data_IF_621870606244
#
_entry.id   IF_621870606244
#
_cell.length_a   1.000
_cell.length_b   1.000
_cell.length_c   1.000
_cell.angle_alpha   90.00
_cell.angle_beta   90.00
_cell.angle_gamma   90.00
#
_symmetry.space_group_name_H-M   'P 1'
#
loop_
_entity.id
_entity.type
_entity.pdbx_description
1 polymer ?
#
# COMPACT_ATOMS: atom_id res chain seq x y z
N UNK A 1 20.61 33.67 -34.63
CA UNK A 1 20.74 33.28 -35.94
C UNK A 1 19.99 32.39 -37.03
N UNK A 2 19.57 32.74 -37.86
CA UNK A 2 18.39 31.84 -38.75
C UNK A 2 19.60 31.04 -40.10
N UNK A 3 20.13 30.12 -39.83
CA UNK A 3 21.11 29.44 -40.89
C UNK A 3 20.46 27.84 -40.98
N UNK A 4 20.45 27.89 -42.37
CA UNK A 4 19.76 26.38 -43.08
C UNK A 4 21.18 25.76 -43.86
N UNK A 5 21.59 24.91 -42.64
CA UNK A 5 22.74 24.22 -42.86
C UNK A 5 22.25 22.89 -43.80
N UNK A 6 22.52 23.08 -45.24
CA UNK A 6 22.09 22.55 -46.07
C UNK A 6 21.33 20.93 -46.61
N UNK A 7 21.69 20.43 -45.75
CA UNK A 7 21.16 18.74 -44.92
C UNK A 7 20.16 18.73 -44.20
N UNK A 8 19.99 19.47 -42.84
CA UNK A 8 19.70 19.13 -41.93
C UNK A 8 18.31 20.05 -41.65
N UNK A 9 18.01 20.98 -42.80
CA UNK A 9 16.62 21.85 -42.04
C UNK A 9 16.85 23.24 -41.57
N UNK A 10 15.84 23.68 -40.72
CA UNK A 10 15.95 25.16 -40.21
C UNK A 10 16.09 25.00 -39.06
N UNK A 11 17.79 25.77 -38.44
CA UNK A 11 18.31 26.02 -37.74
C UNK A 11 17.83 27.15 -36.76
N UNK A 12 17.74 27.07 -35.41
CA UNK A 12 18.02 28.38 -34.39
C UNK A 12 19.01 28.69 -33.68
N UNK A 13 19.80 29.32 -33.43
CA UNK A 13 20.82 29.12 -32.52
C UNK A 13 21.15 30.41 -31.78
N UNK A 14 21.79 30.72 -30.82
CA UNK A 14 22.61 31.76 -30.30
C UNK A 14 23.67 31.47 -30.04
N UNK A 15 24.50 32.50 -30.44
CA UNK A 15 26.26 32.71 -30.26
C UNK A 15 27.02 32.92 -29.13
N UNK A 16 25.80 33.24 -27.89
CA UNK A 16 26.30 33.73 -27.06
C UNK A 16 25.46 32.78 -26.22
N UNK A 17 25.84 33.21 -24.65
CA UNK A 17 25.12 32.44 -23.62
C UNK A 17 23.73 33.66 -23.14
N UNK A 18 22.89 33.09 -24.09
CA UNK A 18 21.75 33.78 -24.57
C UNK A 18 20.50 32.98 -24.35
N UNK A 19 19.16 32.94 -24.10
CA UNK A 19 18.23 32.14 -24.40
C UNK A 19 17.28 31.97 -25.93
N UNK A 20 16.96 31.45 -26.42
CA UNK A 20 16.17 30.93 -27.13
C UNK A 20 14.58 31.12 -26.74
N UNK A 21 13.75 32.05 -27.09
CA UNK A 21 12.56 32.13 -26.17
C UNK A 21 11.29 32.56 -27.34
N UNK A 22 10.36 31.78 -27.13
CA UNK A 22 9.56 31.45 -28.10
C UNK A 22 7.93 32.72 -26.81
N UNK A 23 7.73 33.75 -27.93
CA UNK A 23 6.33 34.47 -26.98
C UNK A 23 5.16 34.37 -27.99
N UNK A 24 4.13 34.67 -27.11
CA UNK A 24 2.79 34.53 -27.71
C UNK A 24 2.25 35.70 -27.20
N UNK A 25 1.02 36.63 -28.02
CA UNK A 25 0.62 37.76 -26.89
C UNK A 25 1.10 38.45 -26.57
N UNK A 26 2.11 39.01 -26.76
CA UNK A 26 3.28 40.05 -26.02
C UNK A 26 4.33 39.40 -25.20
N UNK A 27 4.41 39.72 -24.30
CA UNK A 27 6.23 39.35 -23.28
C UNK A 27 5.37 38.69 -22.72
N UNK A 28 4.54 37.22 -23.30
CA UNK A 28 4.03 35.94 -22.45
C UNK A 28 5.51 34.96 -22.97
N UNK A 29 6.31 34.46 -22.36
CA UNK A 29 7.01 33.60 -22.56
C UNK A 29 6.45 32.22 -23.00
N UNK A 30 6.36 31.41 -23.65
CA UNK A 30 5.79 30.30 -24.13
C UNK A 30 6.49 28.75 -23.23
N UNK A 31 7.82 29.03 -23.99
CA UNK A 31 9.04 28.40 -23.85
C UNK A 31 10.70 28.71 -24.44
N UNK A 32 11.12 28.59 -23.38
CA UNK A 32 12.46 29.20 -23.29
C UNK A 32 13.75 28.10 -23.66
N UNK A 33 14.61 27.99 -24.16
CA UNK A 33 15.70 27.03 -23.88
C UNK A 33 17.05 27.92 -23.38
N UNK A 34 17.24 28.08 -22.07
CA UNK A 34 18.29 28.76 -21.37
C UNK A 34 19.61 28.45 -22.42
N UNK A 35 20.38 29.64 -21.79
CA UNK A 35 22.12 29.24 -22.65
C UNK A 35 22.69 28.19 -22.05
N UNK A 36 22.15 27.38 -20.57
CA UNK A 36 22.64 26.45 -20.07
C UNK A 36 22.20 24.90 -20.51
N UNK A 37 21.02 25.48 -21.42
CA UNK A 37 20.31 24.11 -22.18
C UNK A 37 19.51 23.49 -21.81
N UNK A 38 18.66 23.88 -20.28
CA UNK A 38 17.58 23.76 -20.25
C UNK A 38 15.82 24.44 -20.68
N UNK A 39 15.38 23.54 -20.74
CA UNK A 39 14.14 23.44 -21.68
C UNK A 39 13.13 24.13 -20.96
N UNK A 40 12.36 25.49 -20.94
CA UNK A 40 11.36 25.54 -19.64
C UNK A 40 10.37 26.05 -20.95
N UNK A 41 9.13 25.57 -20.51
CA UNK A 41 7.68 25.49 -20.80
C UNK A 41 6.43 26.20 -20.23
N UNK A 42 6.33 27.57 -20.15
CA UNK A 42 5.54 27.94 -19.01
C UNK A 42 6.43 28.92 -18.03
N UNK A 43 7.48 28.48 -18.31
CA UNK A 43 8.68 29.03 -17.01
C UNK A 43 9.91 29.53 -17.74
N UNK A 44 10.24 30.98 -17.08
CA UNK A 44 11.63 31.53 -17.60
C UNK A 44 13.00 30.97 -16.84
N UNK A 45 12.73 29.89 -15.79
CA UNK A 45 13.93 29.81 -14.92
C UNK A 45 13.96 28.10 -14.67
N UNK A 46 13.77 27.61 -15.19
CA UNK A 46 13.91 26.23 -15.47
C UNK A 46 15.01 25.90 -14.44
N UNK A 47 14.39 24.78 -13.34
CA UNK A 47 15.07 24.32 -12.14
C UNK A 47 15.50 22.52 -12.67
N UNK A 48 15.47 22.34 -13.86
CA UNK A 48 15.58 21.24 -14.22
C UNK A 48 15.95 20.87 -15.84
N UNK A 49 16.65 20.26 -16.35
CA UNK A 49 16.61 20.00 -17.73
C UNK A 49 15.52 20.29 -18.84
N UNK A 50 14.43 19.49 -18.47
CA UNK A 50 12.86 19.97 -18.87
C UNK A 50 12.00 20.60 -17.53
N UNK A 51 11.69 21.57 -17.41
CA UNK A 51 10.54 21.83 -16.79
C UNK A 51 9.81 22.76 -17.58
N UNK A 52 8.74 22.03 -17.05
CA UNK A 52 6.80 22.61 -17.97
C UNK A 52 6.40 23.25 -16.50
N UNK A 53 6.38 24.48 -16.50
CA UNK A 53 5.50 25.09 -15.63
C UNK A 53 3.80 25.63 -16.48
N UNK A 54 2.40 24.44 -16.20
CA UNK A 54 1.28 24.42 -16.72
C UNK A 54 0.90 25.34 -15.62
N UNK A 55 -0.21 26.03 -16.08
CA UNK A 55 -1.42 26.53 -15.25
C UNK A 55 -2.11 25.53 -14.85
N UNK A 56 -3.83 25.66 -14.89
CA UNK A 56 -4.71 25.19 -14.64
C UNK A 56 -4.69 23.58 -15.65
N UNK A 57 -3.83 23.59 -16.44
CA UNK A 57 -3.69 21.98 -17.93
C UNK A 57 -2.44 21.54 -17.42
N UNK A 58 -3.10 20.16 -18.11
CA UNK A 58 -1.35 19.03 -18.02
C UNK A 58 -0.38 19.65 -19.10
N UNK A 59 0.79 18.75 -18.32
CA UNK A 59 1.90 18.87 -19.25
C UNK A 59 1.75 18.14 -20.35
N UNK A 60 1.35 16.77 -20.78
CA UNK A 60 1.05 15.93 -21.42
C UNK A 60 -0.24 15.40 -21.69
N UNK A 61 -0.77 15.90 -23.06
CA UNK A 61 -2.13 15.67 -23.42
C UNK A 61 -2.05 14.25 -24.30
N UNK A 62 -2.59 13.27 -23.89
CA UNK A 62 -2.91 11.78 -24.43
C UNK A 62 -4.36 11.63 -24.64
N UNK A 63 -4.92 11.61 -25.59
CA UNK A 63 -6.14 11.11 -26.25
C UNK A 63 -6.38 9.99 -24.86
N UNK A 64 -7.56 10.03 -23.98
CA UNK A 64 -7.40 9.22 -23.24
C UNK A 64 -6.44 9.06 -21.54
N UNK A 65 -6.41 10.01 -21.81
CA UNK A 65 -5.56 10.36 -20.51
C UNK A 65 -4.85 11.38 -20.23
N UNK A 66 -4.67 11.80 -19.13
CA UNK A 66 -3.64 12.84 -18.31
C UNK A 66 -4.40 14.59 -18.49
N UNK A 67 -5.57 14.29 -17.43
CA UNK A 67 -5.82 15.74 -16.74
C UNK A 67 -6.74 16.45 -17.52
N UNK A 68 -8.12 16.42 -17.22
CA UNK A 68 -9.14 17.66 -16.19
C UNK A 68 -9.19 17.02 -14.65
N UNK A 69 -9.04 18.19 -13.75
CA UNK A 69 -9.50 19.20 -13.43
C UNK A 69 -8.67 19.99 -12.57
N UNK A 70 -8.82 21.00 -12.21
CA UNK A 70 -8.92 22.26 -11.62
C UNK A 70 -10.62 22.37 -11.38
N UNK A 71 -11.14 21.36 -10.17
CA UNK A 71 -12.44 21.78 -9.70
C UNK A 71 -11.91 21.35 -8.44
N UNK A 72 -12.92 22.87 -8.06
CA UNK A 72 -14.14 22.84 -6.61
C UNK A 72 -15.16 22.52 -7.02
N UNK A 73 -15.83 21.20 -7.38
CA UNK A 73 -16.94 20.89 -8.00
C UNK A 73 -17.00 19.26 -8.04
N UNK A 74 -18.32 19.01 -7.82
CA UNK A 74 -18.73 17.46 -8.05
C UNK A 74 -18.82 17.57 -9.77
N UNK A 75 -18.13 16.57 -10.06
CA UNK A 75 -18.92 15.57 -11.22
C UNK A 75 -18.57 14.30 -11.14
N UNK A 76 -19.39 13.44 -11.81
CA UNK A 76 -18.78 11.74 -11.28
C UNK A 76 -17.97 10.50 -11.96
N UNK A 77 -17.52 11.03 -13.20
CA UNK A 77 -16.69 9.94 -14.49
C UNK A 77 -15.38 10.64 -14.51
N UNK A 78 -14.33 9.76 -14.55
CA UNK A 78 -13.28 9.80 -14.60
C UNK A 78 -11.84 8.99 -14.36
N UNK A 79 -11.37 7.71 -14.86
CA UNK A 79 -10.00 7.35 -14.02
C UNK A 79 -8.76 7.73 -14.12
N UNK A 80 -8.21 8.46 -12.96
CA UNK A 80 -6.73 9.32 -13.32
C UNK A 80 -5.73 8.74 -12.75
N UNK A 81 -4.83 9.04 -13.37
CA UNK A 81 -3.31 8.79 -13.51
C UNK A 81 -3.33 10.55 -12.71
N UNK A 82 -2.24 10.99 -11.41
CA UNK A 82 -1.98 12.06 -11.40
C UNK A 82 -0.81 11.87 -10.44
N UNK A 83 -0.11 12.71 -10.79
CA UNK A 83 1.46 13.61 -10.32
C UNK A 83 1.51 15.22 -9.88
N UNK A 84 0.33 15.36 -8.98
CA UNK A 84 0.48 16.24 -8.13
C UNK A 84 2.02 16.64 -7.53
N UNK A 85 2.66 17.94 -7.94
CA UNK A 85 4.14 18.67 -7.28
C UNK A 85 3.52 19.86 -6.82
N UNK A 86 3.79 19.87 -5.47
CA UNK A 86 3.77 20.82 -4.58
C UNK A 86 5.18 20.31 -3.46
N UNK A 87 6.54 20.10 -3.94
CA UNK A 87 7.40 20.30 -2.80
C UNK A 87 7.62 18.43 -2.53
N UNK A 88 7.22 17.58 -3.47
CA UNK A 88 7.19 15.79 -3.23
C UNK A 88 6.42 15.30 -4.71
N UNK A 89 7.32 14.58 -5.49
CA UNK A 89 6.60 13.72 -6.32
C UNK A 89 6.11 12.82 -5.83
N UNK A 90 4.31 13.26 -6.07
CA UNK A 90 3.41 12.03 -5.74
C UNK A 90 3.21 10.94 -7.17
N UNK A 91 3.35 9.59 -7.41
CA UNK A 91 2.50 8.72 -8.11
C UNK A 91 1.32 8.43 -7.73
N UNK A 92 0.25 8.75 -8.26
CA UNK A 92 -1.11 8.75 -7.53
C UNK A 92 -2.16 8.20 -8.67
N UNK A 93 -2.52 6.95 -9.09
CA UNK A 93 -3.47 6.46 -9.72
C UNK A 93 -4.85 6.69 -8.75
N UNK A 94 -4.88 7.81 -8.30
CA UNK A 94 -6.20 8.48 -7.59
C UNK A 94 -7.71 8.08 -8.25
N UNK A 95 -8.93 7.94 -8.02
CA UNK A 95 -10.19 7.85 -8.03
C UNK A 95 -11.01 8.21 -6.78
N UNK A 96 -11.60 9.10 -7.19
CA UNK A 96 -13.01 9.15 -6.05
C UNK A 96 -14.00 8.62 -5.84
N UNK A 97 -13.93 7.13 -6.50
CA UNK A 97 -15.08 6.09 -6.48
C UNK A 97 -13.81 5.15 -6.26
N UNK A 98 -12.75 4.88 -5.77
CA UNK A 98 -12.62 3.25 -5.64
C UNK A 98 -11.64 2.80 -6.51
N UNK A 99 -10.59 3.61 -7.26
CA UNK A 99 -9.25 2.93 -7.42
C UNK A 99 -7.89 2.94 -6.05
N UNK A 100 -7.33 2.02 -6.63
CA UNK A 100 -6.20 1.85 -5.74
C UNK A 100 -5.04 3.35 -5.79
N UNK A 101 -5.06 4.10 -4.70
CA UNK A 101 -4.08 5.30 -5.04
C UNK A 101 -2.78 4.84 -4.29
N UNK A 102 -2.14 4.60 -4.89
CA UNK A 102 -0.62 4.04 -4.41
C UNK A 102 -0.16 5.45 -4.37
N UNK A 103 0.38 5.64 -2.61
CA UNK A 103 0.88 6.83 -2.24
C UNK A 103 2.04 6.38 -1.72
N UNK A 104 3.24 6.58 -1.92
CA UNK A 104 4.48 6.41 -1.73
C UNK A 104 4.40 7.76 -1.56
N UNK A 105 4.32 8.52 -0.02
CA UNK A 105 4.57 9.95 0.42
C UNK A 105 4.96 9.65 1.90
N UNK A 106 6.28 10.15 2.38
CA UNK A 106 6.84 10.94 3.52
C UNK A 106 7.91 11.89 2.61
N UNK A 107 8.39 13.12 2.78
CA UNK A 107 9.29 13.74 2.67
C UNK A 107 10.10 14.11 4.32
N UNK A 108 10.52 13.25 4.54
CA UNK A 108 11.84 13.34 5.42
C UNK A 108 13.32 13.18 4.55
N UNK A 109 14.34 14.20 4.64
CA UNK A 109 15.24 14.45 3.68
C UNK A 109 15.82 13.12 3.16
N UNK A 110 15.25 12.02 3.09
CA UNK A 110 16.16 10.44 2.42
C UNK A 110 14.82 9.74 2.14
N UNK A 111 13.81 10.12 1.60
CA UNK A 111 12.72 9.61 0.38
C UNK A 111 12.20 8.40 0.62
N UNK A 112 11.65 8.07 2.29
CA UNK A 112 11.18 6.81 2.64
C UNK A 112 9.74 7.32 3.49
N UNK A 113 8.39 6.72 2.36
CA UNK A 113 6.93 7.19 2.01
C UNK A 113 6.76 5.92 2.87
N UNK A 114 5.18 5.79 3.64
CA UNK A 114 4.53 4.98 3.76
C UNK A 114 3.69 4.21 2.13
N UNK A 115 3.58 3.17 2.32
CA UNK A 115 2.69 2.69 1.16
C UNK A 115 1.14 3.14 1.60
N UNK A 116 0.22 3.13 1.09
CA UNK A 116 -0.93 3.19 1.74
C UNK A 116 -1.93 2.41 0.82
N UNK A 117 -3.31 2.87 0.45
CA UNK A 117 -4.20 2.01 -0.08
C UNK A 117 -5.24 2.03 0.51
N UNK A 118 -5.96 3.27 -0.44
CA UNK A 118 -7.40 3.70 -0.07
C UNK A 118 -8.55 3.14 -1.35
N UNK A 119 -9.39 2.63 -0.72
CA UNK A 119 -10.69 2.74 -1.59
C UNK A 119 -11.70 3.33 -1.45
N UNK A 120 -12.77 3.59 -2.33
CA UNK A 120 -13.72 4.41 -2.09
C UNK A 120 -14.82 4.16 -1.08
N UNK A 121 -15.49 5.29 -0.58
CA UNK A 121 -16.67 4.97 0.40
C UNK A 121 -18.00 4.24 -0.21
N UNK A 122 -18.58 3.70 0.48
CA UNK A 122 -19.97 3.25 0.17
C UNK A 122 -21.26 4.95 0.11
N UNK A 123 -20.60 6.06 0.18
CA UNK A 123 -21.57 7.27 0.15
C UNK A 123 -21.21 8.09 -1.20
N UNK A 124 -21.94 8.39 -1.62
CA UNK A 124 -21.50 9.57 -2.46
C UNK A 124 -21.48 10.57 -1.90
N UNK A 125 -20.21 11.22 -3.13
CA UNK A 125 -19.24 12.09 -2.29
C UNK A 125 -18.49 12.17 -1.06
N UNK A 126 -18.42 11.06 -0.78
CA UNK A 126 -17.42 11.04 0.77
C UNK A 126 -15.71 11.08 0.44
N UNK A 127 -15.01 11.23 0.81
CA UNK A 127 -13.71 10.86 0.79
C UNK A 127 -13.08 9.48 0.58
N UNK A 128 -12.33 9.12 -0.15
CA UNK A 128 -11.57 7.62 0.18
C UNK A 128 -11.59 6.84 1.53
N UNK A 129 -11.52 6.08 1.85
CA UNK A 129 -11.05 5.55 3.10
C UNK A 129 -9.60 4.69 2.85
N UNK A 130 -8.51 5.20 3.96
CA UNK A 130 -7.28 4.26 3.56
C UNK A 130 -8.10 2.91 4.26
N UNK A 131 -7.64 1.47 3.42
CA UNK A 131 -7.75 0.34 3.89
C UNK A 131 -7.21 -0.43 4.60
N UNK A 132 -5.50 -0.41 3.87
CA UNK A 132 -4.02 -0.66 4.22
C UNK A 132 -3.15 0.52 3.66
N UNK A 133 -2.07 0.27 5.05
CA UNK A 133 -1.25 0.67 4.82
C UNK A 133 -0.09 -0.27 4.89
N UNK A 134 1.34 0.54 4.66
CA UNK A 134 2.85 -0.24 4.50
C UNK A 134 3.55 0.92 5.25
N UNK A 135 4.07 0.83 6.47
CA UNK A 135 4.82 1.77 7.51
C UNK A 135 6.00 1.74 6.47
N UNK A 136 6.79 3.13 6.20
CA UNK A 136 8.17 3.37 6.48
C UNK A 136 9.18 2.53 7.07
N UNK A 137 8.64 1.87 8.24
CA UNK A 137 9.47 0.81 8.98
C UNK A 137 9.11 -0.68 8.78
N UNK A 138 7.82 -0.70 7.47
CA UNK A 138 7.64 -1.87 7.26
C UNK A 138 6.71 -2.85 8.03
N UNK A 139 5.97 -2.27 8.42
CA UNK A 139 4.38 -2.20 9.71
C UNK A 139 3.49 -2.36 8.40
N UNK A 140 2.56 -3.25 8.49
CA UNK A 140 1.39 -3.37 7.96
C UNK A 140 -0.09 -3.28 8.43
N UNK A 141 -0.39 -2.45 8.15
CA UNK A 141 -1.51 -2.11 8.83
C UNK A 141 -2.90 -2.26 7.96
N UNK A 142 -4.29 -3.03 8.10
CA UNK A 142 -5.28 -3.32 7.84
C UNK A 142 -6.58 -2.76 8.47
N UNK A 143 -7.07 -1.49 7.79
CA UNK A 143 -7.81 -0.81 8.67
C UNK A 143 -7.66 0.39 9.93
N UNK A 144 -5.97 0.10 10.08
CA UNK A 144 -5.64 1.00 11.85
C UNK A 144 -4.27 1.45 10.39
N UNK A 145 -4.13 3.60 10.93
CA UNK A 145 -3.45 3.96 10.28
C UNK A 145 -1.58 4.18 10.80
N UNK A 146 -1.85 3.29 11.94
CA UNK A 146 -0.70 3.67 12.76
C UNK A 146 -0.44 2.31 13.37
N UNK A 147 0.02 1.09 12.56
CA UNK A 147 0.55 0.12 13.02
C UNK A 147 1.53 -0.52 14.14
N UNK A 148 1.28 -0.78 15.61
CA UNK A 148 2.16 -1.02 16.01
C UNK A 148 3.23 -2.10 16.46
N UNK A 149 2.45 -3.16 15.56
CA UNK A 149 3.18 -4.13 15.16
C UNK A 149 3.27 -4.79 13.47
N UNK A 150 4.05 -5.68 13.47
CA UNK A 150 4.49 -5.95 11.86
C UNK A 150 3.32 -6.17 11.21
N UNK A 151 2.18 -6.32 11.67
CA UNK A 151 0.88 -6.89 10.68
C UNK A 151 0.17 -6.40 12.12
N UNK A 152 -0.79 -5.41 11.75
CA UNK A 152 -1.91 -5.41 12.60
C UNK A 152 -3.14 -4.81 12.10
N UNK A 153 -4.49 -5.91 12.49
CA UNK A 153 -5.40 -5.59 11.45
C UNK A 153 -6.68 -5.52 12.77
N UNK A 154 -7.53 -4.53 12.39
CA UNK A 154 -8.34 -3.71 12.67
C UNK A 154 -9.71 -4.49 12.33
N UNK A 155 -9.81 -5.76 12.82
CA UNK A 155 -10.97 -6.73 12.40
C UNK A 155 -10.52 -7.98 12.92
N UNK A 156 -11.82 -9.09 12.61
CA UNK A 156 -11.48 -10.48 12.64
C UNK A 156 -10.76 -10.78 11.49
N UNK A 157 -9.97 -11.45 11.18
CA UNK A 157 -9.52 -12.23 10.17
C UNK A 157 -9.84 -13.72 10.25
N UNK A 158 -10.00 -13.93 8.78
CA UNK A 158 -10.65 -15.16 8.16
C UNK A 158 -9.80 -15.75 7.44
N UNK A 159 -9.31 -17.14 7.49
CA UNK A 159 -8.36 -17.80 6.60
C UNK A 159 -9.32 -18.78 5.92
N UNK A 160 -9.39 -18.70 4.86
CA UNK A 160 -10.91 -19.81 4.03
C UNK A 160 -9.89 -21.21 3.37
N UNK A 161 -8.65 -21.29 3.80
CA UNK A 161 -7.89 -22.39 3.19
C UNK A 161 -6.54 -22.54 4.14
N UNK A 162 -5.85 -23.65 4.35
CA UNK A 162 -4.91 -23.37 4.66
C UNK A 162 -4.16 -23.32 6.41
N UNK A 163 -4.90 -22.33 7.10
CA UNK A 163 -4.40 -21.62 8.20
C UNK A 163 -3.95 -21.05 8.71
N UNK A 164 -2.99 -20.57 9.70
CA UNK A 164 -1.94 -19.49 9.80
C UNK A 164 -0.71 -20.96 9.80
N UNK A 165 0.70 -20.92 9.93
CA UNK A 165 1.78 -21.38 9.83
C UNK A 165 2.52 -20.85 10.79
N UNK A 166 2.97 -21.36 11.77
CA UNK A 166 4.38 -20.89 12.76
C UNK A 166 5.48 -21.18 12.57
N UNK A 167 6.34 -20.73 13.17
CA UNK A 167 7.78 -20.44 13.11
C UNK A 167 8.55 -22.12 13.35
N UNK A 168 7.89 -23.18 13.69
CA UNK A 168 8.17 -24.02 13.88
C UNK A 168 7.54 -25.30 12.95
N UNK A 169 7.14 -24.56 11.72
CA UNK A 169 6.70 -25.36 10.33
C UNK A 169 5.26 -26.08 10.59
N UNK A 170 4.76 -26.04 11.84
CA UNK A 170 3.53 -26.19 11.83
C UNK A 170 2.24 -25.44 11.77
N UNK A 171 1.06 -25.42 11.13
CA UNK A 171 0.01 -25.07 10.45
C UNK A 171 -1.35 -25.02 11.78
N UNK A 172 -1.61 -23.90 12.00
CA UNK A 172 -3.26 -24.39 12.68
C UNK A 172 -3.88 -24.24 11.65
N UNK A 173 -4.80 -25.25 11.45
CA UNK A 173 -6.20 -25.21 10.25
C UNK A 173 -7.47 -25.08 11.32
N UNK A 174 -7.37 -25.26 12.50
CA UNK A 174 -8.53 -24.98 13.50
C UNK A 174 -8.12 -24.54 15.15
N UNK A 175 -9.22 -23.94 15.67
CA UNK A 175 -8.72 -22.99 16.61
C UNK A 175 -8.14 -24.55 18.14
N UNK A 176 -7.35 -24.31 18.77
CA UNK A 176 -7.00 -25.20 19.85
C UNK A 176 -8.37 -24.75 21.10
N UNK A 177 -9.08 -25.71 20.87
CA UNK A 177 -10.14 -25.58 21.90
C UNK A 177 -9.68 -26.42 23.36
N UNK A 178 -8.49 -27.01 23.26
CA UNK A 178 -8.55 -27.45 24.50
C UNK A 178 -9.15 -28.86 24.81
N UNK A 179 -10.00 -29.07 24.28
CA UNK A 179 -11.31 -30.03 24.07
C UNK A 179 -10.63 -31.61 24.38
N UNK A 180 -9.28 -31.79 23.44
CA UNK A 180 -8.60 -33.20 23.34
C UNK A 180 -7.82 -33.03 25.17
N UNK A 181 -7.18 -32.26 25.76
CA UNK A 181 -6.66 -31.92 26.62
C UNK A 181 -7.49 -32.29 27.96
N UNK A 182 -8.37 -31.80 28.13
CA UNK A 182 -9.79 -32.54 28.51
C UNK A 182 -10.04 -33.83 28.71
N UNK A 183 -10.14 -34.26 27.32
CA UNK A 183 -10.65 -35.29 27.04
C UNK A 183 -9.55 -36.28 27.76
N UNK A 184 -8.71 -36.38 27.47
CA UNK A 184 -7.07 -37.25 27.91
C UNK A 184 -6.87 -36.70 29.43
N UNK A 185 -7.22 -35.57 30.40
CA UNK A 185 -7.38 -35.45 31.22
C UNK A 185 -8.44 -36.24 32.63
N UNK A 186 -9.57 -36.55 31.05
CA UNK A 186 -11.11 -37.16 31.79
C UNK A 186 -10.16 -38.58 31.51
N UNK A 187 -9.55 -39.18 30.72
CA UNK A 187 -9.66 -40.59 30.31
C UNK A 187 -8.40 -41.00 31.69
N UNK A 188 -7.35 -39.99 31.95
CA UNK A 188 -6.12 -40.32 33.13
C UNK A 188 -7.40 -40.55 34.28
N UNK A 189 -7.80 -39.41 34.56
CA UNK A 189 -8.84 -40.19 36.20
C UNK A 189 -9.84 -41.28 36.15
N UNK A 190 -9.99 -41.87 34.51
CA UNK A 190 -11.40 -43.36 34.94
C UNK A 190 -9.79 -44.26 35.12
N UNK A 191 -9.15 -44.17 34.17
CA UNK A 191 -7.68 -45.12 34.61
C UNK A 191 -7.12 -45.50 35.71
N UNK A 192 -7.14 -44.18 36.53
CA UNK A 192 -7.13 -44.29 38.20
C UNK A 192 -8.01 -44.80 38.73
N UNK A 193 -8.83 -45.01 38.78
CA UNK A 193 -10.13 -45.65 39.29
C UNK A 193 -9.94 -46.66 38.74
N UNK A 194 -10.56 -47.35 37.16
CA UNK A 194 -10.22 -48.90 37.53
C UNK A 194 -8.99 -49.70 37.95
N UNK A 195 -7.91 -48.80 37.69
CA UNK A 195 -6.85 -49.36 38.58
C UNK A 195 -7.23 -49.85 39.89
N UNK A 196 -7.60 -48.73 40.84
CA UNK A 196 -7.97 -49.08 42.32
C UNK A 196 -9.39 -50.10 42.32
N UNK A 197 -10.00 -50.30 41.52
CA UNK A 197 -11.07 -51.02 41.23
C UNK A 197 -10.37 -52.30 41.35
N UNK A 198 -9.62 -52.57 40.63
CA UNK A 198 -8.56 -54.02 40.17
C UNK A 198 -8.03 -54.10 41.51
N UNK A 199 -7.19 -53.35 41.57
CA UNK A 199 -6.80 -53.65 43.03
C UNK A 199 -7.39 -53.89 44.08
N UNK A 200 -8.52 -53.78 44.75
CA UNK A 200 -9.49 -54.38 45.56
C UNK A 200 -9.81 -55.49 45.42
N UNK A 201 -10.27 -55.53 44.40
CA UNK A 201 -10.73 -57.13 43.63
C UNK A 201 -9.93 -58.21 43.51
N UNK A 202 -8.19 -57.93 43.28
CA UNK A 202 -7.30 -58.81 43.69
C UNK A 202 -7.27 -58.78 45.57
N UNK A 203 -7.76 -58.17 45.90
CA UNK A 203 -7.42 -58.52 47.66
C UNK A 203 -8.11 -58.71 48.53
N UNK A 204 -9.76 -58.89 47.53
CA UNK A 204 -10.88 -59.80 47.95
C UNK A 204 -10.60 -61.21 47.35
N UNK A 205 -10.18 -61.41 46.39
CA UNK A 205 -9.75 -62.94 45.81
C UNK A 205 -8.76 -63.38 46.86
N UNK A 206 -7.50 -63.00 47.13
CA UNK A 206 -6.81 -63.55 47.38
C UNK A 206 -6.85 -63.43 49.52
N UNK A 207 -8.02 -62.97 50.07
CA UNK A 207 -8.74 -63.10 50.92
C UNK A 207 -9.67 -64.27 50.99
N UNK A 208 -9.86 -64.46 50.01
CA UNK A 208 -11.17 -66.12 49.70
C UNK A 208 -10.70 -67.05 49.39
N UNK A 209 -9.20 -67.09 49.13
CA UNK A 209 -8.32 -67.91 48.79
C UNK A 209 -8.00 -68.79 49.79
N UNK A 210 -7.28 -67.75 51.37
CA UNK A 210 -6.91 -67.99 52.19
C UNK A 210 -8.01 -68.70 53.14
N UNK A 211 -9.31 -68.33 52.87
CA UNK A 211 -10.45 -68.62 53.63
C UNK A 211 -10.59 -70.48 53.06
N UNK A 212 -10.39 -70.41 51.85
CA UNK A 212 -11.27 -71.85 51.57
C UNK A 212 -9.55 -72.75 51.15
N UNK A 213 -8.44 -72.70 51.94
CA UNK A 213 -7.07 -73.36 52.25
C UNK A 213 -7.44 -73.53 53.66
N UNK A 214 -7.95 -73.42 54.64
CA UNK A 214 -8.48 -73.37 56.07
C UNK A 214 -8.79 -74.66 56.29
#
# INVERSE_FOLDING_TARGET
MMETDGINGLSFATINNAPIDFYTNGNNHRMTITGSGNVGIGTISPNFALDVKTGTKPVIAAWGSIVDRTYTGSSPDEPAFATYSYGGTKFGIGHSWGALSLLAYDIDTYGAGNIKFYTGNNAEGQPCAERMIITRTGNVGIKTTNPASPLEVNGVIHSTSGGVKFPDNTVQTTAYTGTELKELIKQNQELRIELEQLRREIENLKTQINIDNK
#
